data_IF_819998111841
#
_entry.id   IF_819998111841
#
_cell.length_a   1.000
_cell.length_b   1.000
_cell.length_c   1.000
_cell.angle_alpha   90.00
_cell.angle_beta   90.00
_cell.angle_gamma   90.00
#
_symmetry.space_group_name_H-M   'P 1'
#
loop_
_entity.id
_entity.type
_entity.pdbx_description
1 polymer ?
#
# COMPACT_ATOMS: atom_id res chain seq x y z
N UNK A 1 -56.88 -21.74 57.10
CA UNK A 1 -56.73 -20.63 56.41
C UNK A 1 -55.61 -19.75 56.74
N UNK A 2 -54.16 -20.42 57.40
CA UNK A 2 -53.41 -20.02 57.33
C UNK A 2 -51.35 -20.52 57.62
N UNK A 3 -51.41 -20.61 55.98
CA UNK A 3 -50.15 -20.55 55.07
C UNK A 3 -49.74 -20.14 53.91
N UNK A 4 -50.78 -19.88 52.96
CA UNK A 4 -50.57 -19.43 51.66
C UNK A 4 -49.86 -18.23 51.64
N UNK A 5 -50.27 -17.45 52.47
CA UNK A 5 -49.64 -15.98 52.65
C UNK A 5 -48.06 -16.21 52.75
N UNK A 6 -47.82 -16.71 53.68
CA UNK A 6 -46.07 -16.92 54.02
C UNK A 6 -45.44 -17.60 52.74
N UNK A 7 -45.85 -18.53 51.69
CA UNK A 7 -45.58 -19.22 51.00
C UNK A 7 -45.10 -18.24 49.41
N UNK A 8 -46.37 -17.52 49.07
CA UNK A 8 -46.14 -16.52 48.55
C UNK A 8 -45.35 -15.37 48.36
N UNK A 9 -44.56 -15.26 49.64
CA UNK A 9 -43.96 -14.25 50.07
C UNK A 9 -42.23 -14.35 49.74
N UNK A 10 -41.89 -15.64 50.60
CA UNK A 10 -40.59 -16.41 50.29
C UNK A 10 -40.47 -16.09 48.86
N UNK A 11 -41.77 -16.73 48.14
CA UNK A 11 -41.35 -17.19 46.36
C UNK A 11 -40.78 -16.16 45.94
N UNK A 12 -41.91 -15.24 45.98
CA UNK A 12 -41.68 -13.18 45.94
C UNK A 12 -39.91 -13.23 46.01
N UNK A 13 -39.72 -13.17 47.26
CA UNK A 13 -37.91 -12.84 47.46
C UNK A 13 -37.12 -13.24 46.69
N UNK A 14 -37.19 -14.49 46.85
CA UNK A 14 -36.62 -15.50 45.83
C UNK A 14 -36.41 -14.73 44.31
N UNK A 15 -37.61 -14.84 43.70
CA UNK A 15 -37.55 -14.26 42.32
C UNK A 15 -37.38 -13.30 42.19
N UNK A 16 -37.27 -11.97 43.25
CA UNK A 16 -36.43 -10.42 42.94
C UNK A 16 -35.08 -11.18 43.10
N UNK A 17 -34.52 -11.41 44.18
CA UNK A 17 -33.09 -11.76 44.28
C UNK A 17 -32.48 -12.22 42.86
N UNK A 18 -32.94 -13.54 42.52
CA UNK A 18 -32.39 -13.62 41.27
C UNK A 18 -32.62 -12.83 40.11
N UNK A 19 -33.64 -12.20 40.23
CA UNK A 19 -33.83 -11.37 38.82
C UNK A 19 -32.31 -10.07 39.14
N UNK A 20 -32.29 -9.91 40.15
CA UNK A 20 -31.40 -8.59 40.51
C UNK A 20 -30.41 -9.56 40.34
N UNK A 21 -29.71 -10.59 40.83
CA UNK A 21 -28.36 -11.20 40.54
C UNK A 21 -28.31 -11.39 38.92
N UNK A 22 -29.46 -11.77 38.28
CA UNK A 22 -29.10 -12.25 36.76
C UNK A 22 -29.56 -10.52 35.96
N UNK A 23 -30.21 -9.51 36.61
CA UNK A 23 -30.17 -8.68 35.74
C UNK A 23 -29.24 -7.97 36.02
N UNK A 24 -28.38 -7.31 37.06
CA UNK A 24 -27.00 -7.11 37.21
C UNK A 24 -25.89 -7.46 36.78
N UNK A 25 -25.78 -8.93 37.05
CA UNK A 25 -25.29 -9.81 36.28
C UNK A 25 -24.63 -10.11 34.75
N UNK A 26 -26.48 -9.30 34.10
CA UNK A 26 -26.27 -9.62 32.28
C UNK A 26 -25.94 -7.89 31.83
N UNK A 27 -25.85 -7.09 32.61
CA UNK A 27 -24.57 -5.98 32.62
C UNK A 27 -23.29 -5.68 32.96
N UNK A 28 -23.07 -6.94 33.97
CA UNK A 28 -21.78 -7.21 34.13
C UNK A 28 -20.92 -7.43 33.10
N UNK A 29 -21.36 -8.91 32.83
CA UNK A 29 -20.83 -9.52 32.05
C UNK A 29 -20.29 -9.21 30.58
N UNK A 30 -20.53 -8.21 30.79
CA UNK A 30 -19.97 -6.93 28.90
C UNK A 30 -18.39 -7.06 29.09
N UNK A 31 -17.85 -6.96 29.98
CA UNK A 31 -16.33 -6.28 29.78
C UNK A 31 -15.09 -6.73 31.19
N UNK A 32 -14.75 -7.75 31.50
CA UNK A 32 -13.85 -8.36 32.22
C UNK A 32 -14.53 -8.01 33.43
N UNK A 33 -13.57 -8.51 34.89
CA UNK A 33 -13.43 -8.73 36.17
C UNK A 33 -13.75 -7.21 36.97
N UNK A 34 -14.29 -7.72 37.91
CA UNK A 34 -15.00 -6.82 39.38
C UNK A 34 -14.03 -5.14 39.42
N UNK A 35 -12.62 -5.49 38.91
CA UNK A 35 -11.65 -4.63 39.15
C UNK A 35 -10.86 -4.53 37.91
N UNK A 36 -10.63 -2.98 37.39
CA UNK A 36 -9.85 -3.01 36.14
C UNK A 36 -8.62 -2.76 36.24
N UNK A 37 -7.71 -3.35 35.70
CA UNK A 37 -6.25 -3.26 36.02
C UNK A 37 -5.39 -2.13 36.15
N UNK A 38 -4.62 -1.96 36.96
CA UNK A 38 -3.77 -0.55 36.77
C UNK A 38 -3.31 -0.13 35.73
N UNK A 39 -2.38 -1.34 35.09
CA UNK A 39 -1.78 -0.95 33.82
C UNK A 39 -2.25 -2.13 32.73
N UNK A 40 -2.21 -1.64 31.42
CA UNK A 40 -2.28 -2.55 30.31
C UNK A 40 -0.86 -2.28 29.40
N UNK A 41 -0.84 -3.21 28.08
CA UNK A 41 -0.09 -3.57 27.25
C UNK A 41 -0.68 -4.08 26.39
N UNK A 42 -0.34 -4.06 25.21
CA UNK A 42 -0.73 -4.65 23.59
C UNK A 42 -1.27 -5.78 24.12
N UNK A 43 -0.69 -6.86 24.47
CA UNK A 43 -1.08 -8.75 24.74
C UNK A 43 -1.44 -9.09 26.13
N UNK A 44 -2.33 -7.46 26.64
CA UNK A 44 -3.11 -8.14 27.87
C UNK A 44 -4.41 -8.90 27.60
N UNK A 45 -4.77 -9.75 28.68
CA UNK A 45 -5.54 -10.71 28.86
C UNK A 45 -6.85 -9.92 28.30
N UNK A 46 -7.80 -10.31 27.18
CA UNK A 46 -9.14 -9.75 27.26
C UNK A 46 -9.20 -9.28 25.80
N UNK A 47 -10.06 -8.40 25.02
CA UNK A 47 -10.25 -8.04 23.79
C UNK A 47 -10.16 -6.18 23.96
N UNK A 48 -9.25 -5.84 23.18
CA UNK A 48 -8.98 -4.45 23.25
C UNK A 48 -8.95 -3.89 21.86
N UNK A 49 -9.04 -2.54 21.56
CA UNK A 49 -8.66 -2.10 20.35
C UNK A 49 -8.27 -0.65 20.29
N UNK A 50 -7.19 -0.90 19.65
CA UNK A 50 -6.37 0.16 19.73
C UNK A 50 -6.74 0.76 18.35
N UNK A 51 -6.08 2.49 17.79
CA UNK A 51 -6.57 3.35 17.18
C UNK A 51 -5.39 4.11 16.51
N UNK A 52 -4.37 3.49 15.79
CA UNK A 52 -3.42 4.07 14.64
C UNK A 52 -4.09 5.29 14.63
N UNK A 53 -2.77 6.43 14.71
CA UNK A 53 -3.89 7.58 14.27
C UNK A 53 -2.80 8.65 13.79
N UNK A 54 -3.20 9.33 12.78
CA UNK A 54 -2.29 10.03 12.29
C UNK A 54 -2.54 12.25 12.35
N UNK A 55 -1.79 12.71 12.59
CA UNK A 55 -2.40 14.62 13.29
C UNK A 55 -2.40 14.81 14.26
N UNK A 56 -1.65 13.56 15.33
CA UNK A 56 -1.90 14.19 16.68
C UNK A 56 -2.68 13.53 17.55
N UNK A 57 -2.97 13.96 18.90
CA UNK A 57 -3.74 13.12 19.75
C UNK A 57 -5.25 13.96 20.12
N UNK A 58 -5.79 14.88 18.70
CA UNK A 58 -6.89 15.54 18.85
C UNK A 58 -8.30 15.16 18.69
N UNK A 59 -9.17 15.52 18.68
CA UNK A 59 -10.47 15.00 18.45
C UNK A 59 -10.55 14.43 17.11
N UNK A 60 -10.05 15.45 16.41
CA UNK A 60 -9.67 15.56 14.64
C UNK A 60 -8.59 14.94 13.96
N UNK A 61 -7.86 14.12 14.49
CA UNK A 61 -6.95 13.68 14.49
C UNK A 61 -7.14 12.36 13.60
N UNK A 62 -7.07 11.61 12.51
CA UNK A 62 -7.75 10.42 11.51
C UNK A 62 -6.94 9.42 12.38
N UNK A 63 -7.94 8.30 12.00
CA UNK A 63 -7.91 7.18 12.27
C UNK A 63 -7.30 6.20 10.65
N UNK A 64 -6.17 5.60 10.83
CA UNK A 64 -5.89 5.42 9.61
C UNK A 64 -5.86 3.36 9.77
N UNK A 65 -5.77 3.14 11.05
CA UNK A 65 -5.44 1.74 11.42
C UNK A 65 -6.56 0.92 12.61
N UNK A 66 -7.53 0.48 12.67
CA UNK A 66 -8.36 -0.14 13.66
C UNK A 66 -7.21 -1.34 14.30
N UNK A 67 -7.00 -1.73 15.06
CA UNK A 67 -6.02 -2.43 15.86
C UNK A 67 -6.96 -3.54 16.81
N UNK A 68 -7.03 -4.79 16.74
CA UNK A 68 -7.73 -5.83 17.54
C UNK A 68 -6.73 -6.78 18.40
N UNK A 69 -6.61 -6.02 19.46
CA UNK A 69 -5.67 -7.08 20.34
C UNK A 69 -6.71 -7.97 21.52
N UNK A 70 -6.70 -9.57 21.26
CA UNK A 70 -7.53 -10.61 21.69
C UNK A 70 -6.73 -11.91 22.61
N UNK A 71 -6.20 -12.14 23.44
CA UNK A 71 -5.92 -13.16 24.39
C UNK A 71 -3.97 -13.16 23.64
N UNK A 72 -3.43 -12.06 23.77
CA UNK A 72 -2.19 -12.66 23.12
C UNK A 72 -2.29 -12.29 21.53
N UNK A 73 -3.58 -12.28 21.09
CA UNK A 73 -3.56 -12.67 19.34
C UNK A 73 -4.14 -11.09 18.59
N UNK A 74 -3.14 -10.49 17.50
CA UNK A 74 -3.62 -9.35 17.16
C UNK A 74 -4.22 -9.50 15.71
N UNK A 75 -4.85 -8.35 15.38
CA UNK A 75 -5.05 -8.55 13.54
C UNK A 75 -5.56 -6.91 13.92
N UNK A 76 -4.88 -5.96 12.14
CA UNK A 76 -5.26 -5.09 12.07
C UNK A 76 -5.90 -4.85 10.50
N UNK A 77 -6.81 -3.61 10.88
CA UNK A 77 -8.01 -3.71 9.32
C UNK A 77 -7.15 -1.71 9.32
N UNK A 78 -6.95 -1.80 8.13
CA UNK A 78 -6.81 -0.73 7.27
C UNK A 78 -8.14 -0.05 7.35
N UNK A 79 -8.48 1.66 7.35
CA UNK A 79 -8.95 2.73 7.50
C UNK A 79 -8.81 3.33 6.09
N UNK A 80 -10.49 3.11 5.31
CA UNK A 80 -10.00 3.71 4.12
C UNK A 80 -10.80 5.23 4.28
N UNK A 81 -11.78 5.17 4.99
CA UNK A 81 -12.09 7.73 5.06
C UNK A 81 -11.90 7.80 5.75
N UNK A 82 -11.06 8.83 5.34
CA UNK A 82 -10.32 10.18 5.89
C UNK A 82 -11.32 10.98 7.36
N UNK A 83 -12.58 10.80 6.96
CA UNK A 83 -13.52 11.46 8.25
C UNK A 83 -13.42 10.34 9.35
N UNK A 84 -12.66 9.28 9.16
CA UNK A 84 -12.84 8.29 10.83
C UNK A 84 -12.25 8.88 11.94
N UNK A 85 -12.44 9.42 12.58
CA UNK A 85 -11.43 10.87 13.47
C UNK A 85 -11.67 9.82 14.79
N UNK A 86 -10.78 10.14 15.68
CA UNK A 86 -10.44 9.64 17.08
C UNK A 86 -11.87 10.47 17.80
N UNK A 87 -12.23 11.32 17.80
CA UNK A 87 -12.97 11.66 18.18
C UNK A 87 -14.63 11.63 17.60
N UNK A 88 -14.54 10.70 16.77
CA UNK A 88 -15.66 9.96 16.22
C UNK A 88 -15.62 8.40 16.79
N UNK A 89 -14.63 7.91 16.99
CA UNK A 89 -13.85 6.51 17.50
C UNK A 89 -14.46 6.83 19.00
N UNK A 90 -14.25 7.92 19.77
CA UNK A 90 -14.32 8.10 20.99
C UNK A 90 -15.75 7.59 21.74
N UNK A 91 -16.78 7.92 20.95
CA UNK A 91 -18.14 7.21 21.41
C UNK A 91 -18.76 6.12 20.71
N UNK A 92 -17.99 5.18 20.31
CA UNK A 92 -18.00 4.19 19.65
C UNK A 92 -17.98 2.98 20.94
N UNK A 93 -18.36 2.12 21.07
CA UNK A 93 -18.26 0.74 21.77
C UNK A 93 -16.81 -0.20 20.72
N UNK A 94 -16.19 -1.35 21.74
CA UNK A 94 -15.38 -2.16 21.35
C UNK A 94 -16.08 -2.31 19.99
N UNK A 95 -17.48 -2.98 19.97
CA UNK A 95 -17.75 -3.96 19.26
C UNK A 95 -18.18 -2.86 17.76
N UNK A 96 -18.75 -1.95 18.08
CA UNK A 96 -18.56 -1.28 16.64
C UNK A 96 -17.27 -0.59 15.89
N UNK A 97 -16.61 -0.75 17.02
CA UNK A 97 -14.98 0.02 16.16
C UNK A 97 -14.39 -1.35 15.24
N UNK A 98 -14.37 -2.64 16.40
CA UNK A 98 -14.33 -3.99 15.53
C UNK A 98 -14.79 -3.89 14.09
N UNK A 99 -16.02 -3.58 14.08
CA UNK A 99 -17.04 -3.69 13.06
C UNK A 99 -16.85 -2.77 11.75
N UNK A 100 -16.50 -1.75 12.53
CA UNK A 100 -16.00 -0.25 11.42
C UNK A 100 -14.79 -0.75 10.96
N UNK A 101 -13.49 -1.29 11.84
CA UNK A 101 -12.36 -1.76 11.05
C UNK A 101 -12.55 -2.56 9.68
N UNK A 102 -13.40 -3.85 10.07
CA UNK A 102 -13.86 -4.66 9.16
C UNK A 102 -14.48 -4.16 8.30
N UNK A 103 -15.70 -3.37 7.90
CA UNK A 103 -15.94 -2.39 7.00
C UNK A 103 -15.56 -1.69 6.32
N UNK A 104 -14.29 -0.73 6.84
CA UNK A 104 -13.63 -0.20 6.58
C UNK A 104 -12.41 -0.46 5.44
N UNK A 105 -11.80 -1.83 6.04
CA UNK A 105 -10.53 -2.68 5.52
C UNK A 105 -11.16 -3.43 4.21
N UNK A 106 -12.69 -4.22 4.35
CA UNK A 106 -13.12 -3.95 3.26
C UNK A 106 -13.35 -3.41 2.13
N UNK A 107 -13.59 -1.81 2.54
CA UNK A 107 -14.36 -0.51 1.49
C UNK A 107 -12.92 -0.20 0.85
N UNK A 108 -11.66 -0.65 1.65
CA UNK A 108 -10.42 -0.02 0.94
C UNK A 108 -10.04 -0.83 -0.26
N UNK A 109 -10.49 -2.37 -0.37
CA UNK A 109 -10.26 -3.31 -1.45
C UNK A 109 -11.27 -2.74 -2.09
N UNK A 110 -12.51 -2.44 -1.86
CA UNK A 110 -14.02 -2.24 -2.61
C UNK A 110 -13.66 -0.97 -3.34
N UNK A 111 -12.44 -0.25 -3.30
CA UNK A 111 -12.52 1.17 -3.22
C UNK A 111 -11.04 1.59 -4.15
N UNK A 112 -10.42 0.64 -4.54
CA UNK A 112 -8.90 0.49 -5.29
C UNK A 112 -9.06 1.04 -6.32
N UNK A 113 -10.25 0.58 -7.06
CA UNK A 113 -10.14 0.67 -8.44
C UNK A 113 -10.53 2.04 -8.40
N UNK A 114 -11.64 2.41 -8.11
CA UNK A 114 -12.34 3.78 -7.68
C UNK A 114 -10.69 5.10 -7.44
N UNK A 115 -9.81 4.62 -7.23
CA UNK A 115 -8.76 5.73 -6.67
C UNK A 115 -8.24 5.53 -8.10
N UNK A 116 -7.72 4.28 -8.58
CA UNK A 116 -7.25 3.96 -9.52
C UNK A 116 -7.59 5.02 -11.17
N UNK A 117 -8.81 5.20 -10.88
CA UNK A 117 -9.54 6.13 -12.05
C UNK A 117 -9.39 7.28 -11.15
N UNK A 118 -9.48 7.46 -10.12
CA UNK A 118 -9.19 9.38 -9.70
C UNK A 118 -7.68 9.62 -10.70
N UNK A 119 -6.65 8.48 -10.07
CA UNK A 119 -5.39 9.03 -11.02
C UNK A 119 -5.60 9.04 -12.02
N UNK A 120 -6.09 8.35 -12.98
CA UNK A 120 -5.98 8.46 -14.33
C UNK A 120 -6.80 9.81 -14.86
N UNK A 121 -7.78 10.02 -13.98
CA UNK A 121 -8.91 11.27 -14.48
C UNK A 121 -8.19 12.31 -14.26
N UNK A 122 -6.76 12.37 -12.97
CA UNK A 122 -6.13 13.73 -12.43
C UNK A 122 -7.03 14.61 -11.80
N UNK A 123 -8.21 13.49 -10.89
CA UNK A 123 -8.83 13.94 -9.76
C UNK A 123 -8.09 13.37 -8.38
N UNK A 124 -8.70 14.19 -7.27
CA UNK A 124 -8.20 14.39 -6.24
C UNK A 124 -8.55 13.15 -5.43
N UNK A 125 -8.18 12.53 -4.65
CA UNK A 125 -7.33 11.53 -3.83
C UNK A 125 -9.16 10.94 -3.32
N UNK A 126 -9.74 9.63 -3.27
CA UNK A 126 -11.39 9.62 -2.44
C UNK A 126 -11.23 9.10 -1.11
N UNK A 127 -9.49 8.67 -0.89
CA UNK A 127 -9.96 8.02 0.91
C UNK A 127 -8.74 7.89 1.47
N UNK A 128 -8.26 7.16 2.10
CA UNK A 128 -6.77 6.99 2.79
C UNK A 128 -5.53 6.16 2.28
N UNK A 129 -5.70 5.76 0.84
CA UNK A 129 -5.55 4.90 -0.24
C UNK A 129 -4.06 5.63 0.09
N UNK A 130 -3.20 5.20 0.83
CA UNK A 130 -1.50 6.15 1.01
C UNK A 130 -0.60 4.70 0.21
N UNK A 131 -0.88 3.40 0.22
CA UNK A 131 -0.33 2.68 -1.01
C UNK A 131 -0.16 3.10 -2.47
N UNK A 132 -1.20 3.86 -2.62
CA UNK A 132 -1.33 4.41 -4.22
C UNK A 132 -1.15 6.12 -4.31
N UNK A 133 -1.71 6.56 -3.27
CA UNK A 133 -1.44 7.64 -3.51
C UNK A 133 -0.50 8.46 -2.99
N UNK A 134 0.52 7.87 -1.89
CA UNK A 134 1.57 8.13 -0.86
C UNK A 134 2.94 7.69 -1.56
N UNK A 135 2.89 6.27 -2.77
CA UNK A 135 3.48 6.03 -3.48
C UNK A 135 4.19 6.96 -4.56
N UNK A 136 5.25 8.02 -4.97
CA UNK A 136 5.20 8.82 -5.71
C UNK A 136 5.92 7.66 -6.97
N UNK A 137 6.35 6.24 -6.59
CA UNK A 137 7.05 5.59 -7.48
C UNK A 137 6.16 4.75 -8.10
N UNK A 138 5.30 4.30 -7.87
CA UNK A 138 4.37 3.69 -8.17
C UNK A 138 3.20 4.91 -8.83
N UNK A 139 2.71 5.84 -8.66
CA UNK A 139 2.05 6.60 -9.50
C UNK A 139 3.33 7.40 -10.81
N UNK A 140 4.21 7.18 -10.59
CA UNK A 140 5.63 7.38 -11.54
C UNK A 140 5.38 6.24 -12.24
N UNK A 141 5.39 4.62 -12.10
CA UNK A 141 4.76 3.96 -13.27
C UNK A 141 3.99 3.92 -13.57
N UNK A 142 2.93 4.13 -13.30
CA UNK A 142 1.53 4.02 -13.09
C UNK A 142 0.98 5.99 -14.73
N UNK A 143 2.41 6.30 -14.55
CA UNK A 143 1.88 7.85 -15.22
C UNK A 143 3.23 7.69 -16.73
N UNK A 144 4.20 7.04 -16.32
CA UNK A 144 5.34 7.22 -16.80
C UNK A 144 5.71 5.93 -18.26
N UNK A 145 5.21 4.38 -16.96
CA UNK A 145 5.17 2.92 -18.05
C UNK A 145 6.72 2.61 -17.19
N UNK A 146 6.24 1.26 -17.30
CA UNK A 146 7.28 0.50 -17.29
C UNK A 146 9.35 0.83 -17.56
N UNK A 147 10.14 0.85 -16.93
CA UNK A 147 11.75 1.10 -17.45
C UNK A 147 11.93 -0.41 -18.46
N UNK A 148 11.86 0.38 -19.47
CA UNK A 148 12.23 -0.58 -20.55
C UNK A 148 13.55 -0.57 -20.84
N UNK A 149 15.23 -1.48 -20.84
CA UNK A 149 16.11 -1.46 -21.44
C UNK A 149 16.51 -2.61 -22.03
N UNK A 150 16.64 -1.86 -23.77
CA UNK A 150 17.07 -2.71 -24.60
C UNK A 150 18.73 -2.86 -25.13
N UNK A 151 18.81 -3.78 -25.53
CA UNK A 151 20.34 -4.38 -25.99
C UNK A 151 19.63 -4.59 -27.81
N UNK A 152 21.04 -3.87 -28.72
CA UNK A 152 21.05 -3.77 -30.06
C UNK A 152 22.16 -3.40 -30.54
N UNK A 153 21.82 -3.33 -32.11
CA UNK A 153 23.18 -2.53 -32.93
C UNK A 153 22.39 -1.73 -33.66
N UNK A 154 23.72 -0.56 -33.53
CA UNK A 154 22.92 0.19 -34.56
C UNK A 154 24.04 -0.03 -35.82
N UNK A 155 23.69 0.40 -37.31
CA UNK A 155 24.50 0.18 -38.29
C UNK A 155 24.33 1.30 -39.15
N UNK A 156 25.35 2.10 -39.73
CA UNK A 156 25.53 2.68 -40.84
C UNK A 156 25.17 2.84 -41.72
N UNK A 157 24.26 4.06 -42.25
CA UNK A 157 23.42 3.84 -43.73
C UNK A 157 24.76 3.91 -44.79
N UNK A 158 25.38 4.90 -44.63
CA UNK A 158 26.66 4.97 -46.20
C UNK A 158 27.99 5.44 -44.70
N UNK A 159 28.90 4.95 -45.59
CA UNK A 159 30.36 5.73 -45.15
C UNK A 159 30.67 6.87 -44.71
N UNK A 160 29.39 8.25 -45.45
CA UNK A 160 30.00 9.43 -45.37
C UNK A 160 28.64 10.21 -45.01
N UNK A 161 28.16 9.27 -44.05
CA UNK A 161 26.52 9.73 -43.48
C UNK A 161 26.51 9.56 -42.09
N UNK A 162 26.20 10.26 -41.09
CA UNK A 162 25.81 10.04 -39.42
C UNK A 162 24.53 9.05 -39.41
N UNK A 163 23.73 8.96 -40.40
CA UNK A 163 22.65 8.20 -40.55
C UNK A 163 22.78 6.42 -40.22
N UNK A 164 22.42 6.34 -39.33
CA UNK A 164 22.28 5.10 -38.37
C UNK A 164 20.66 4.22 -38.90
N UNK A 165 20.61 2.92 -38.85
CA UNK A 165 19.96 2.10 -38.59
C UNK A 165 19.47 0.89 -37.31
N UNK A 166 18.43 0.93 -36.66
CA UNK A 166 19.16 0.14 -35.26
C UNK A 166 17.97 -1.02 -35.35
N UNK A 167 18.71 -1.92 -34.51
CA UNK A 167 18.17 -3.49 -34.62
C UNK A 167 18.25 -3.67 -33.06
N UNK A 168 17.33 -3.74 -32.61
CA UNK A 168 17.34 -4.02 -31.06
C UNK A 168 16.25 -5.34 -30.84
N UNK A 169 17.28 -6.83 -30.05
CA UNK A 169 16.72 -7.91 -30.03
C UNK A 169 16.82 -8.49 -28.71
N UNK A 170 17.15 -7.66 -27.79
CA UNK A 170 17.23 -8.15 -26.47
C UNK A 170 16.73 -6.92 -25.29
N UNK A 171 15.83 -7.83 -24.30
CA UNK A 171 15.38 -7.22 -23.26
C UNK A 171 16.05 -7.56 -22.27
N UNK A 172 17.34 -6.32 -21.03
CA UNK A 172 17.96 -6.15 -19.77
C UNK A 172 17.72 -6.13 -18.98
N UNK A 173 17.28 -6.46 -17.87
CA UNK A 173 17.23 -6.13 -16.48
C UNK A 173 16.99 -4.97 -15.89
N UNK A 174 16.51 -4.30 -14.83
CA UNK A 174 17.22 -2.72 -14.95
C UNK A 174 18.35 -2.69 -14.08
N UNK A 175 18.35 -3.82 -13.26
CA UNK A 175 19.98 -3.78 -12.32
C UNK A 175 20.81 -4.57 -13.08
N UNK A 176 20.76 -4.85 -14.22
CA UNK A 176 21.41 -5.09 -15.28
C UNK A 176 22.22 -3.89 -16.17
N UNK A 177 21.69 -2.78 -16.01
CA UNK A 177 21.66 -1.62 -17.20
C UNK A 177 23.56 -1.03 -16.91
N UNK A 178 23.93 -0.49 -15.68
CA UNK A 178 25.09 -0.15 -15.89
C UNK A 178 26.46 -1.24 -16.49
N UNK A 179 25.95 -2.65 -15.88
CA UNK A 179 27.58 -3.13 -16.40
C UNK A 179 27.12 -3.69 -17.87
N UNK A 180 25.72 -3.99 -18.24
CA UNK A 180 25.66 -3.84 -19.54
C UNK A 180 26.51 -3.22 -20.48
N UNK A 181 25.80 -1.25 -19.66
CA UNK A 181 26.41 0.03 -20.44
C UNK A 181 28.00 -0.05 -20.57
N UNK A 182 28.70 -0.46 -19.32
CA UNK A 182 29.83 -0.63 -18.89
C UNK A 182 30.56 -1.48 -20.12
N UNK A 183 30.14 -2.42 -20.51
CA UNK A 183 30.82 -3.72 -21.57
C UNK A 183 30.30 -3.10 -22.96
N UNK A 184 29.36 -2.72 -23.24
CA UNK A 184 28.93 -1.36 -24.67
C UNK A 184 30.39 -0.94 -24.73
N UNK A 185 30.44 -0.05 -23.86
CA UNK A 185 31.21 1.04 -23.69
C UNK A 185 33.00 0.62 -24.07
N UNK A 186 33.16 -0.60 -23.65
CA UNK A 186 34.09 -1.55 -23.57
C UNK A 186 34.81 -2.20 -25.17
N UNK A 187 33.19 -2.42 -25.46
CA UNK A 187 33.40 -3.02 -26.81
C UNK A 187 33.43 -1.28 -27.43
N UNK A 188 32.85 -0.56 -27.84
CA UNK A 188 32.82 0.89 -28.86
C UNK A 188 34.77 1.47 -28.78
N UNK A 189 34.96 0.92 -27.64
CA UNK A 189 36.35 1.54 -27.66
C UNK A 189 37.60 0.97 -28.25
N UNK A 190 37.18 -0.22 -28.39
CA UNK A 190 38.17 -1.38 -29.18
C UNK A 190 37.25 -1.76 -30.68
N UNK A 191 36.78 -1.16 -30.98
CA UNK A 191 35.90 -1.18 -32.68
C UNK A 191 36.86 -0.20 -33.44
N UNK A 192 37.14 -0.79 -34.77
CA UNK A 192 37.91 -0.23 -35.81
C UNK A 192 37.03 0.85 -36.48
N UNK A 193 37.69 2.22 -36.58
CA UNK A 193 37.18 2.85 -37.49
C UNK A 193 36.44 2.80 -39.32
N UNK A 194 36.73 1.42 -39.36
CA UNK A 194 35.99 0.40 -40.60
C UNK A 194 34.55 -0.36 -40.14
N UNK A 195 34.64 -0.48 -38.87
CA UNK A 195 33.52 -0.71 -38.73
C UNK A 195 32.31 -0.16 -38.36
N UNK A 196 31.34 -1.00 -39.68
CA UNK A 196 30.08 -0.37 -39.66
C UNK A 196 28.52 -0.64 -38.82
N UNK A 197 29.29 -1.18 -37.23
CA UNK A 197 28.28 -2.12 -36.97
C UNK A 197 28.32 -1.72 -35.50
N UNK A 198 27.86 -1.05 -34.72
CA UNK A 198 28.07 -0.93 -32.87
C UNK A 198 27.29 -1.35 -32.38
N UNK A 199 27.68 -2.21 -31.26
CA UNK A 199 26.01 -2.34 -30.34
C UNK A 199 25.80 -1.48 -29.73
N UNK A 200 24.56 -1.33 -29.09
CA UNK A 200 24.06 0.19 -28.58
C UNK A 200 22.93 -0.70 -27.31
N UNK A 201 22.94 0.70 -26.06
CA UNK A 201 21.59 -0.07 -25.05
C UNK A 201 20.99 1.20 -25.25
N UNK A 202 19.53 0.96 -24.53
CA UNK A 202 18.94 2.36 -24.40
C UNK A 202 18.12 1.63 -23.26
N UNK A 203 18.23 2.93 -22.18
CA UNK A 203 17.08 2.40 -21.24
C UNK A 203 16.49 3.63 -21.61
N UNK A 204 14.98 3.43 -21.18
CA UNK A 204 13.38 4.09 -21.48
C UNK A 204 12.61 3.95 -21.02
N UNK A 205 11.62 4.53 -20.15
CA UNK A 205 10.37 4.40 -19.53
C UNK A 205 9.58 4.44 -21.27
N UNK A 206 8.46 3.88 -21.23
CA UNK A 206 6.86 4.24 -22.05
C UNK A 206 7.00 5.73 -22.54
N UNK A 207 6.85 6.85 -21.21
CA UNK A 207 6.58 8.13 -21.90
C UNK A 207 8.04 8.19 -22.54
N UNK A 208 9.38 8.21 -21.59
CA UNK A 208 10.34 8.45 -22.86
C UNK A 208 11.02 8.20 -24.34
N UNK A 209 10.06 7.03 -24.15
CA UNK A 209 10.02 6.92 -26.13
C UNK A 209 8.81 7.28 -26.84
N UNK A 210 8.18 7.56 -26.34
CA UNK A 210 7.03 8.85 -26.96
C UNK A 210 7.80 10.46 -27.23
N UNK A 211 8.32 10.29 -25.97
CA UNK A 211 8.99 11.98 -26.32
C UNK A 211 10.35 11.65 -26.74
N UNK A 212 10.95 11.00 -27.19
CA UNK A 212 12.11 10.88 -27.83
C UNK A 212 12.67 10.64 -29.16
N UNK A 213 10.87 10.00 -29.08
CA UNK A 213 10.21 9.37 -30.51
C UNK A 213 10.94 10.75 -31.57
N UNK A 214 11.19 11.63 -31.78
CA UNK A 214 11.16 12.31 -32.76
C UNK A 214 13.14 13.04 -32.37
N UNK A 215 13.95 12.62 -33.76
CA UNK A 215 15.26 13.21 -33.03
C UNK A 215 15.66 14.66 -33.72
N UNK A 216 14.33 15.53 -33.89
CA UNK A 216 14.91 16.75 -34.61
C UNK A 216 13.83 17.56 -33.56
N UNK A 217 14.34 18.66 -32.57
CA UNK A 217 13.54 19.37 -32.02
C UNK A 217 12.26 20.28 -33.11
N UNK A 218 12.46 20.41 -34.13
CA UNK A 218 11.66 21.43 -34.99
C UNK A 218 10.59 20.15 -35.59
N UNK A 219 11.19 18.64 -35.76
CA UNK A 219 9.79 17.41 -35.91
C UNK A 219 9.06 17.65 -34.87
N UNK A 220 9.58 17.82 -33.44
CA UNK A 220 8.97 17.79 -32.43
C UNK A 220 7.78 18.64 -31.95
N UNK A 221 8.08 19.68 -32.62
CA UNK A 221 7.42 20.74 -32.14
C UNK A 221 5.75 20.70 -33.62
N UNK A 222 6.58 20.43 -34.72
CA UNK A 222 5.43 19.33 -35.83
C UNK A 222 4.73 18.54 -34.97
N UNK A 223 4.93 17.74 -34.66
CA UNK A 223 4.34 16.36 -34.02
C UNK A 223 3.51 16.25 -32.77
N UNK A 224 3.59 17.77 -32.55
CA UNK A 224 3.10 17.73 -31.06
C UNK A 224 1.95 17.11 -30.44
N UNK A 225 0.99 17.12 -31.59
CA UNK A 225 -0.64 17.12 -31.43
C UNK A 225 -0.64 15.09 -31.91
N UNK A 226 0.57 14.47 -32.29
CA UNK A 226 0.57 12.78 -32.54
C UNK A 226 1.39 12.44 -31.14
N UNK A 227 2.40 13.24 -30.50
CA UNK A 227 2.48 12.88 -29.62
C UNK A 227 1.99 12.77 -28.26
N UNK A 228 1.27 13.38 -28.37
CA UNK A 228 0.58 13.91 -27.01
C UNK A 228 -0.41 12.77 -27.10
N UNK A 229 -1.34 12.39 -28.68
CA UNK A 229 -2.58 11.40 -28.44
C UNK A 229 -1.65 9.98 -28.60
N UNK A 230 -0.40 10.04 -28.66
CA UNK A 230 -0.09 8.63 -28.36
C UNK A 230 0.43 8.01 -27.06
N UNK A 231 0.67 9.33 -26.25
CA UNK A 231 1.59 9.19 -24.78
C UNK A 231 -0.22 9.12 -24.24
N UNK A 232 -1.51 9.97 -24.49
CA UNK A 232 -2.42 9.49 -23.97
C UNK A 232 -2.72 8.18 -24.17
N UNK A 233 -2.82 7.35 -25.59
CA UNK A 233 -3.41 6.06 -25.57
C UNK A 233 -2.76 5.31 -25.58
N UNK A 234 -1.37 5.40 -24.85
CA UNK A 234 -0.62 4.27 -24.00
C UNK A 234 -0.85 4.48 -22.38
N UNK A 235 -1.14 5.56 -22.10
CA UNK A 235 -1.11 5.91 -20.43
C UNK A 235 -2.65 5.26 -20.47
N UNK A 236 -3.94 5.23 -21.30
CA UNK A 236 -4.76 4.83 -21.08
C UNK A 236 -5.10 3.58 -20.75
N UNK A 237 -4.24 3.14 -21.85
CA UNK A 237 -4.43 1.86 -22.17
C UNK A 237 -3.45 0.96 -20.90
N UNK A 238 -2.55 1.10 -20.01
CA UNK A 238 -2.20 0.66 -19.22
C UNK A 238 -3.06 1.11 -17.97
N UNK A 239 -3.81 2.29 -17.67
CA UNK A 239 -5.01 2.24 -16.51
C UNK A 239 -6.16 1.01 -16.66
N UNK A 240 -6.16 1.02 -18.07
CA UNK A 240 -7.71 0.70 -18.37
C UNK A 240 -7.16 -1.13 -17.79
N UNK A 241 -6.08 -1.21 -18.19
CA UNK A 241 -5.33 -3.02 -18.39
C UNK A 241 -5.34 -3.10 -16.80
N UNK A 242 -4.96 -2.13 -16.25
CA UNK A 242 -4.71 -2.53 -14.64
C UNK A 242 -6.22 -3.00 -14.19
N UNK A 243 -7.03 -1.77 -14.55
CA UNK A 243 -8.42 -1.61 -13.62
C UNK A 243 -9.02 -3.02 -14.39
N UNK A 244 -8.97 -3.75 -15.43
CA UNK A 244 -9.65 -4.82 -15.69
C UNK A 244 -8.65 -6.21 -15.01
N UNK A 245 -7.43 -5.89 -14.93
CA UNK A 245 -6.67 -7.07 -13.75
C UNK A 245 -6.94 -7.21 -12.74
N UNK A 246 -7.39 -6.10 -11.74
CA UNK A 246 -8.02 -5.85 -10.57
C UNK A 246 -9.24 -6.59 -9.99
N UNK A 247 -10.28 -6.74 -12.02
CA UNK A 247 -11.74 -6.98 -11.57
C UNK A 247 -11.67 -8.80 -10.89
N UNK A 248 -10.49 -9.55 -11.24
CA UNK A 248 -9.85 -10.98 -10.69
C UNK A 248 -9.51 -11.09 -9.34
N UNK A 249 -8.81 -9.58 -8.70
CA UNK A 249 -8.35 -9.58 -7.71
C UNK A 249 -9.30 -10.08 -6.42
N UNK A 250 -9.27 -10.92 -5.68
CA UNK A 250 -10.22 -10.86 -4.18
C UNK A 250 -9.49 -10.49 -2.93
N UNK A 251 -10.61 -9.84 -2.61
CA UNK A 251 -10.27 -9.50 -1.11
C UNK A 251 -9.89 -10.92 0.23
N UNK A 252 -8.67 -10.37 0.83
CA UNK A 252 -7.80 -11.25 1.58
C UNK A 252 -8.30 -10.52 2.87
N UNK A 253 -9.20 -10.95 3.84
CA UNK A 253 -8.99 -10.58 4.97
C UNK A 253 -8.28 -10.35 6.07
N UNK A 254 -7.79 -9.92 6.96
CA UNK A 254 -6.90 -9.90 7.87
C UNK A 254 -7.16 -11.14 8.64
N UNK A 255 -5.70 -11.37 9.61
CA UNK A 255 -5.80 -13.09 10.03
C UNK A 255 -5.25 -12.68 11.17
N UNK A 256 -5.80 -13.51 12.62
CA UNK A 256 -4.93 -13.27 13.70
C UNK A 256 -3.69 -13.83 13.74
N UNK A 257 -3.10 -13.01 14.48
CA UNK A 257 -1.12 -13.16 14.45
C UNK A 257 -1.32 -13.43 15.75
N UNK A 258 0.06 -13.68 15.81
CA UNK A 258 1.57 -13.45 16.78
C UNK A 258 2.18 -11.86 16.89
N UNK A 259 1.83 -11.47 17.95
CA UNK A 259 3.37 -10.33 17.68
C UNK A 259 4.38 -10.66 18.69
N UNK A 260 5.38 -9.90 18.04
CA UNK A 260 7.04 -10.28 18.02
C UNK A 260 7.11 -8.81 18.99
N UNK A 261 8.56 -8.71 20.08
CA UNK A 261 8.23 -7.25 20.43
C UNK A 261 10.03 -7.54 20.80
N UNK A 262 10.65 -6.48 20.65
CA UNK A 262 12.15 -6.16 20.84
C UNK A 262 12.49 -5.13 21.56
N UNK A 263 12.47 -5.35 22.68
CA UNK A 263 12.81 -4.60 23.89
C UNK A 263 14.12 -3.15 23.94
N UNK A 264 14.29 -2.38 24.19
CA UNK A 264 15.37 -1.47 24.37
C UNK A 264 15.17 -1.00 25.30
N UNK A 265 16.18 -1.03 26.29
CA UNK A 265 16.39 -0.43 27.83
C UNK A 265 17.06 1.30 27.74
N UNK A 266 16.63 1.33 28.90
CA UNK A 266 17.93 2.76 29.50
C UNK A 266 19.27 2.31 29.60
N UNK A 267 20.54 3.00 30.11
CA UNK A 267 21.76 2.60 30.47
C UNK A 267 21.67 2.07 31.27
N UNK A 268 20.94 1.58 32.39
CA UNK A 268 20.47 0.60 33.33
C UNK A 268 20.64 -0.73 32.90
N UNK A 269 19.84 -1.10 31.84
CA UNK A 269 19.60 -2.64 31.22
C UNK A 269 18.06 -2.86 31.94
N UNK A 270 17.79 -1.92 33.06
CA UNK A 270 16.29 -2.55 33.85
C UNK A 270 15.76 -2.09 33.42
N UNK A 271 15.13 -1.08 32.79
CA UNK A 271 13.74 -0.16 32.24
C UNK A 271 14.04 -0.31 30.63
N UNK A 272 12.60 -1.08 30.18
CA UNK A 272 11.88 -1.05 29.20
C UNK A 272 11.61 0.90 29.12
N UNK A 273 12.05 1.22 27.63
CA UNK A 273 12.28 2.41 27.09
C UNK A 273 11.49 2.50 25.85
N UNK A 274 11.54 1.79 24.88
CA UNK A 274 10.71 1.50 23.79
C UNK A 274 10.96 0.21 23.58
N UNK A 275 9.91 -0.09 22.51
CA UNK A 275 9.55 -1.48 21.89
C UNK A 275 9.32 -1.51 20.79
N UNK A 276 10.00 -2.49 20.07
CA UNK A 276 10.39 -2.52 18.18
C UNK A 276 8.93 -3.97 18.42
N UNK A 277 7.89 -3.81 18.49
CA UNK A 277 6.57 -4.35 17.49
C UNK A 277 6.85 -4.73 16.25
N UNK A 278 5.93 -6.24 16.08
CA UNK A 278 6.91 -6.68 14.69
C UNK A 278 5.70 -7.51 14.31
N UNK A 279 5.14 -7.18 13.21
CA UNK A 279 3.48 -8.47 12.55
C UNK A 279 3.47 -8.47 11.03
N UNK A 280 2.50 -9.09 10.91
CA UNK A 280 2.64 -9.15 9.41
C UNK A 280 0.74 -8.24 8.77
N UNK A 281 1.98 -7.38 8.25
CA UNK A 281 0.63 -6.42 7.90
C UNK A 281 0.20 -7.16 6.11
N UNK A 282 -0.80 -6.90 5.60
CA UNK A 282 -1.14 -7.15 4.53
C UNK A 282 -1.78 -5.67 3.73
N UNK A 283 -1.41 -5.68 2.09
CA UNK A 283 -1.36 -4.78 1.59
C UNK A 283 -1.93 -5.24 -0.06
N UNK A 284 -2.69 -4.61 -0.74
CA UNK A 284 -2.78 -5.00 -2.37
C UNK A 284 -2.15 -4.02 -3.66
N UNK A 285 -1.17 -2.93 -3.12
CA UNK A 285 -0.58 -2.45 -4.15
C UNK A 285 0.43 -3.11 -4.21
N UNK A 286 1.30 -3.88 -4.83
CA UNK A 286 2.70 -4.35 -4.82
C UNK A 286 3.60 -3.39 -5.04
N UNK A 287 4.74 -2.97 -4.72
CA UNK A 287 5.95 -2.19 -5.07
C UNK A 287 5.79 -1.86 -6.37
N UNK A 288 6.86 -0.28 -6.19
CA UNK A 288 7.49 -0.11 -7.64
C UNK A 288 8.40 -1.00 -8.27
N UNK A 289 8.09 -1.39 -9.81
CA UNK A 289 9.88 -1.99 -10.56
C UNK A 289 8.54 -3.49 -10.63
N UNK A 290 7.19 -3.70 -10.09
CA UNK A 290 6.40 -4.59 -10.65
C UNK A 290 6.12 -4.94 -12.16
N UNK A 291 5.93 -3.51 -12.69
CA UNK A 291 5.32 -3.63 -14.38
C UNK A 291 6.71 -3.65 -14.84
N UNK A 292 8.33 -2.95 -14.35
CA UNK A 292 9.84 -3.60 -14.81
C UNK A 292 9.40 -4.88 -14.86
N UNK A 293 9.66 -5.69 -14.13
CA UNK A 293 9.78 -7.12 -13.83
C UNK A 293 8.09 -8.04 -14.78
N UNK A 294 7.68 -7.24 -14.65
CA UNK A 294 6.58 -8.14 -15.77
C UNK A 294 7.34 -7.85 -17.57
N UNK A 295 7.97 -6.86 -18.04
CA UNK A 295 8.40 -6.86 -19.25
C UNK A 295 8.54 -8.13 -19.40
N UNK A 296 9.65 -8.81 -18.76
CA UNK A 296 10.27 -10.15 -19.14
C UNK A 296 9.31 -11.30 -19.68
N UNK A 297 8.03 -11.15 -18.94
CA UNK A 297 7.11 -12.00 -19.31
C UNK A 297 5.90 -12.06 -20.48
N UNK A 298 6.69 -10.77 -21.54
CA UNK A 298 6.54 -10.63 -22.46
C UNK A 298 5.92 -11.67 -23.83
N UNK A 299 5.53 -12.24 -23.96
CA UNK A 299 5.87 -13.00 -25.43
C UNK A 299 6.34 -12.61 -26.50
N UNK A 300 7.14 -13.28 -26.89
CA UNK A 300 8.32 -13.50 -28.21
C UNK A 300 7.60 -12.21 -29.19
N UNK A 301 6.53 -12.23 -29.82
CA UNK A 301 5.41 -11.64 -30.14
C UNK A 301 5.75 -9.98 -30.20
N UNK A 302 5.36 -9.70 -29.03
CA UNK A 302 5.14 -8.72 -28.19
C UNK A 302 6.44 -8.25 -27.94
N UNK A 303 7.40 -8.85 -27.58
CA UNK A 303 9.16 -8.03 -27.89
C UNK A 303 9.28 -7.40 -28.68
N UNK A 304 8.95 -8.39 -30.25
CA UNK A 304 9.54 -7.82 -30.93
C UNK A 304 8.83 -7.28 -32.14
N UNK A 305 7.77 -6.51 -31.67
CA UNK A 305 6.97 -5.38 -31.76
C UNK A 305 7.65 -3.99 -30.82
N UNK A 306 7.55 -4.46 -29.76
CA UNK A 306 8.66 -2.96 -28.96
C UNK A 306 9.76 -3.09 -29.35
N UNK A 307 10.48 -3.79 -30.05
CA UNK A 307 11.87 -4.00 -30.84
C UNK A 307 11.97 -2.79 -32.06
N UNK A 308 10.73 -3.38 -32.71
CA UNK A 308 10.56 -2.40 -33.91
C UNK A 308 9.64 -1.23 -33.64
N UNK A 309 9.15 -1.04 -32.58
CA UNK A 309 8.97 0.46 -32.33
C UNK A 309 10.17 1.33 -31.61
N UNK A 310 11.03 0.49 -30.97
CA UNK A 310 12.07 1.65 -30.88
C UNK A 310 12.73 1.91 -31.71
N UNK A 311 13.51 0.86 -32.47
CA UNK A 311 14.17 1.10 -34.04
C UNK A 311 13.15 1.88 -35.17
N UNK A 312 12.22 2.28 -35.42
CA UNK A 312 10.86 3.00 -35.86
C UNK A 312 11.26 4.63 -35.27
N UNK A 313 11.32 4.34 -33.91
CA UNK A 313 11.39 5.82 -33.05
C UNK A 313 12.71 6.79 -33.76
N UNK A 314 13.82 5.93 -33.27
CA UNK A 314 14.95 5.99 -34.03
C UNK A 314 15.42 6.71 -35.61
N UNK A 315 14.22 5.94 -36.33
CA UNK A 315 14.31 6.31 -37.91
C UNK A 315 13.76 7.13 -38.27
N UNK A 316 12.32 6.97 -38.26
CA UNK A 316 11.16 7.90 -38.93
C UNK A 316 10.62 8.60 -37.57
N UNK A 317 10.81 8.80 -36.16
CA UNK A 317 9.62 8.84 -35.77
C UNK A 317 8.49 8.46 -35.47
N UNK A 318 8.03 7.10 -36.02
CA UNK A 318 6.61 6.58 -36.00
C UNK A 318 6.04 6.27 -34.85
N UNK A 319 5.15 6.97 -34.02
CA UNK A 319 3.95 6.82 -33.32
C UNK A 319 2.86 6.31 -33.41
N UNK A 320 2.49 4.90 -34.39
CA UNK A 320 1.45 3.80 -35.32
C UNK A 320 2.39 2.98 -34.31
N UNK A 321 3.74 2.83 -34.63
CA UNK A 321 4.72 1.81 -34.22
C UNK A 321 4.68 1.49 -32.99
N UNK A 322 4.84 2.86 -32.25
CA UNK A 322 4.67 3.14 -30.43
C UNK A 322 3.04 2.38 -30.29
N UNK A 323 1.96 2.81 -30.96
CA UNK A 323 0.45 2.27 -30.38
C UNK A 323 0.65 0.92 -30.69
N UNK A 324 1.20 0.87 -31.27
CA UNK A 324 1.15 -0.98 -32.01
C UNK A 324 2.24 -1.91 -30.62
N UNK A 325 2.89 -1.35 -30.36
CA UNK A 325 3.56 -2.10 -29.68
C UNK A 325 2.95 -1.81 -27.83
N UNK A 326 3.06 -0.63 -27.77
CA UNK A 326 2.14 -0.45 -26.57
C UNK A 326 0.88 -0.63 -26.65
N UNK A 327 0.13 -1.96 -26.94
CA UNK A 327 -1.17 -2.09 -27.27
C UNK A 327 -1.74 -3.15 -26.03
N UNK A 328 -3.21 -3.05 -26.12
CA UNK A 328 -3.30 -3.91 -24.46
C UNK A 328 -3.01 -4.83 -23.99
N UNK A 329 -2.74 -6.29 -25.34
CA UNK A 329 -2.14 -7.45 -24.58
C UNK A 329 -1.09 -7.16 -24.03
N UNK A 330 -0.28 -6.20 -24.72
CA UNK A 330 1.08 -5.72 -23.73
C UNK A 330 0.87 -5.55 -22.56
N UNK A 331 -0.12 -4.09 -22.27
CA UNK A 331 -0.48 -4.12 -20.85
C UNK A 331 -1.02 -5.17 -20.15
N UNK A 332 -2.01 -5.99 -20.59
CA UNK A 332 -2.62 -6.96 -20.04
C UNK A 332 -1.26 -8.04 -18.78
N UNK A 333 -0.22 -8.01 -19.22
CA UNK A 333 0.90 -8.26 -19.11
C UNK A 333 1.65 -7.52 -17.98
N UNK A 334 2.00 -6.68 -18.45
CA UNK A 334 2.74 -5.29 -17.58
C UNK A 334 2.34 -5.18 -16.41
N UNK A 335 0.94 -4.56 -16.35
CA UNK A 335 0.32 -4.25 -14.93
C UNK A 335 -0.31 -5.73 -14.18
N UNK A 336 0.18 -6.97 -14.87
CA UNK A 336 -0.40 -7.95 -14.18
C UNK A 336 0.32 -7.93 -12.33
N UNK A 337 -0.60 -8.34 -11.58
CA UNK A 337 -0.09 -8.39 -9.96
C UNK A 337 0.11 -7.23 -9.33
N UNK A 338 -0.13 -6.02 -10.45
CA UNK A 338 0.02 -4.66 -9.35
C UNK A 338 -0.59 -4.20 -8.00
N UNK A 339 -1.86 -5.13 -8.60
CA UNK A 339 -3.06 -4.99 -7.77
C UNK A 339 -3.56 -6.53 -7.37
N UNK A 340 -2.88 -6.62 -5.85
CA UNK A 340 -2.93 -8.81 -5.25
C UNK A 340 -2.50 -8.23 -3.94
N UNK A 341 -3.05 -8.67 -3.24
CA UNK A 341 -3.24 -8.96 -1.84
C UNK A 341 -1.84 -9.61 -1.59
N UNK A 342 -0.73 -8.83 -0.75
CA UNK A 342 0.35 -9.76 -0.52
C UNK A 342 0.65 -9.16 1.11
N UNK A 343 1.17 -10.36 1.65
CA UNK A 343 1.27 -10.06 3.03
C UNK A 343 2.76 -9.86 3.77
N UNK A 344 3.34 -9.00 4.54
CA UNK A 344 4.72 -8.86 4.13
C UNK A 344 5.07 -8.90 5.73
N UNK A 345 6.31 -8.53 6.82
CA UNK A 345 6.75 -8.76 7.60
C UNK A 345 6.91 -6.99 7.78
N UNK A 346 6.18 -6.55 8.75
CA UNK A 346 6.24 -4.78 8.97
C UNK A 346 6.35 -5.01 10.68
N UNK A 347 6.90 -3.48 10.90
CA UNK A 347 7.20 -3.14 12.18
C UNK A 347 6.67 -1.87 12.87
N UNK A 348 6.30 -1.76 14.10
CA UNK A 348 6.24 -0.84 14.49
C UNK A 348 7.43 0.24 15.97
N UNK A 349 7.55 0.63 16.03
CA UNK A 349 8.50 1.85 16.73
C UNK A 349 7.08 2.02 18.42
N UNK A 350 7.00 1.24 19.56
CA UNK A 350 6.20 2.33 20.47
C UNK A 350 6.78 2.10 21.27
N UNK A 351 6.59 4.31 21.61
CA UNK A 351 7.88 4.46 22.42
C UNK A 351 7.33 5.32 23.91
N UNK A 352 7.24 6.53 23.37
CA UNK A 352 6.46 7.82 25.07
C UNK A 352 5.00 7.23 24.73
N UNK A 353 4.91 7.01 26.64
CA UNK A 353 3.77 6.50 26.98
C UNK A 353 2.41 8.03 27.13
N UNK A 354 1.44 7.52 26.76
CA UNK A 354 0.60 8.59 26.22
C UNK A 354 -0.79 8.58 27.31
N UNK A 355 -1.72 9.78 27.69
CA UNK A 355 -2.70 9.99 28.45
C UNK A 355 -3.33 11.11 28.47
N UNK A 356 -4.51 10.58 27.54
CA UNK A 356 -4.64 12.08 27.33
C UNK A 356 -6.77 11.53 27.35
N UNK A 357 -7.45 13.36 27.60
CA UNK A 357 -8.76 12.32 27.43
C UNK A 357 -9.68 13.44 26.24
N UNK A 358 -10.17 12.83 25.72
CA UNK A 358 -11.28 13.13 24.43
C UNK A 358 -12.54 12.93 24.75
N UNK A 359 -13.11 14.37 25.18
CA UNK A 359 -14.60 14.41 25.70
C UNK A 359 -14.50 13.61 26.87
N UNK A 360 -15.53 12.44 27.00
CA UNK A 360 -15.85 11.91 28.30
C UNK A 360 -14.82 10.35 28.56
N UNK A 361 -14.19 10.18 27.32
CA UNK A 361 -12.98 8.56 27.13
C UNK A 361 -11.69 9.27 27.26
N UNK A 362 -10.78 8.62 28.12
CA UNK A 362 -9.54 8.85 28.77
C UNK A 362 -8.86 8.02 28.06
N UNK A 363 -7.74 7.75 27.07
CA UNK A 363 -7.11 6.96 26.13
C UNK A 363 -5.84 6.75 26.72
N UNK A 364 -5.07 5.86 26.36
CA UNK A 364 -3.84 5.33 27.06
C UNK A 364 -2.87 4.93 25.62
N UNK A 365 -1.65 5.00 25.22
CA UNK A 365 -1.16 4.15 24.42
C UNK A 365 0.30 4.99 24.25
N UNK A 366 1.08 4.65 22.75
CA UNK A 366 2.43 4.57 22.81
C UNK A 366 2.78 5.72 21.55
N UNK A 367 3.62 6.73 21.66
CA UNK A 367 4.25 7.32 20.37
C UNK A 367 4.50 6.48 19.18
N UNK A 368 3.97 6.22 17.94
CA UNK A 368 4.99 5.83 16.73
C UNK A 368 5.77 6.03 16.33
N UNK A 369 5.87 7.31 16.65
CA UNK A 369 6.97 8.64 14.97
C UNK A 369 5.97 9.89 15.76
N UNK A 370 6.38 10.70 14.51
CA UNK A 370 5.96 11.84 14.36
C UNK A 370 4.93 12.00 14.49
N UNK A 371 3.95 12.92 15.30
CA UNK A 371 2.44 13.16 15.14
C UNK A 371 1.58 11.95 14.53
N UNK A 372 2.24 10.69 15.55
CA UNK A 372 1.27 9.63 15.39
C UNK A 372 1.39 8.34 16.26
N UNK A 373 0.09 7.97 16.65
CA UNK A 373 0.29 7.47 17.82
C UNK A 373 -1.12 5.82 17.48
N UNK A 374 -0.56 4.98 18.97
CA UNK A 374 -1.13 3.80 18.85
C UNK A 374 -2.09 3.74 20.24
N UNK A 375 -3.39 4.39 19.61
CA UNK A 375 -4.19 4.57 21.40
C UNK A 375 -5.29 3.38 21.98
N UNK A 376 -5.35 2.88 23.29
CA UNK A 376 -6.73 2.10 23.81
C UNK A 376 -7.48 3.13 24.52
N UNK A 377 -9.16 2.95 24.61
CA UNK A 377 -9.57 3.51 25.57
C UNK A 377 -9.13 2.59 26.91
N UNK A 378 -8.92 3.58 27.75
CA UNK A 378 -9.13 3.14 29.14
C UNK A 378 -9.95 2.86 29.69
N UNK A 379 -10.45 2.00 30.74
CA UNK A 379 -11.50 1.70 31.47
C UNK A 379 -11.69 2.41 32.64
N UNK A 380 -10.91 3.53 33.16
CA UNK A 380 -10.89 4.72 33.99
C UNK A 380 -9.64 5.23 33.81
N UNK A 381 -9.54 6.63 34.37
CA UNK A 381 -8.63 7.80 34.26
C UNK A 381 -7.30 7.30 35.03
N UNK A 382 -7.08 5.94 35.88
CA UNK A 382 -5.72 5.76 36.64
C UNK A 382 -5.29 4.83 35.82
N UNK A 383 -5.62 3.87 34.81
CA UNK A 383 -5.03 3.38 34.01
C UNK A 383 -3.80 4.01 33.65
N UNK A 384 -3.01 2.98 33.24
CA UNK A 384 -1.95 3.34 32.64
C UNK A 384 -1.31 2.54 31.41
N UNK A 385 -0.50 2.95 30.26
CA UNK A 385 0.13 2.32 29.26
C UNK A 385 1.48 1.30 29.70
N UNK A 386 1.74 0.07 29.93
CA UNK A 386 2.95 -0.35 29.89
C UNK A 386 3.72 -1.00 29.03
N UNK A 387 5.10 -1.13 28.29
CA UNK A 387 5.41 -2.11 27.75
C UNK A 387 5.36 -3.19 27.67
N UNK A 388 5.08 -4.47 27.00
CA UNK A 388 5.07 -6.16 27.43
C UNK A 388 6.39 -6.29 27.88
N UNK A 389 6.38 -7.50 28.86
CA UNK A 389 7.64 -7.62 29.79
C UNK A 389 8.12 -9.05 28.76
#
# INVERSE_FOLDING_TARGET
MKNKKKQYSIIGIIVIVILLIFGIGHHIYKNGGLTAPKTVNLMSKGTRVWLGTEGGLQKDATVDYIDVAKNGKFIQYQVFDDDITLGKASKMSNSDLISLGKKQDKKYFDKSADEVRALRDHKDQIGLQDDLMGDDDLKGDLNNGAWLVMEGTATQKSPDTTNETYTYNKLIPIDQYNSESDRIGKIKLHQSADEKSSPVINKATEYEMVENASPDEHEQENNFSDRHETYSYIRNNRFNALLENMKSVKYLAPKWQTLTFKNTTDNSGNKVISQKMNYKAIDEFNDAGTMDNNVFNLSDSQKQKLFKAKAASHETGSYPELRSAFDKSYYKVVTKNVFKPHVFDDDTELSDKVHQKIYNSTYIGYSTGDDTYLLTKAQNDSQRVVFNK
#
